data_IF_572038031135
#
_entry.id   IF_572038031135
#
_cell.length_a   1.000
_cell.length_b   1.000
_cell.length_c   1.000
_cell.angle_alpha   90.00
_cell.angle_beta   90.00
_cell.angle_gamma   90.00
#
_symmetry.space_group_name_H-M   'P 1'
#
loop_
_entity.id
_entity.type
_entity.pdbx_description
1 polymer ?
#
# COMPACT_ATOMS: atom_id res chain seq x y z
N UNK A 1 12.34 -2.40 -19.33
CA UNK A 1 10.95 -2.75 -19.35
C UNK A 1 10.23 -0.85 -19.89
N UNK A 2 9.83 -1.16 -21.35
CA UNK A 2 9.67 -0.20 -22.27
C UNK A 2 8.19 0.04 -22.08
N UNK A 3 7.32 -0.11 -21.14
CA UNK A 3 6.07 0.22 -21.37
C UNK A 3 5.61 1.30 -20.26
N UNK A 4 6.13 2.07 -19.55
CA UNK A 4 5.72 2.80 -18.68
C UNK A 4 5.79 4.10 -19.05
N UNK A 5 6.89 4.34 -20.21
CA UNK A 5 6.64 6.24 -20.19
C UNK A 5 5.92 6.68 -21.50
N UNK A 6 4.77 5.64 -21.97
CA UNK A 6 3.67 6.27 -22.55
C UNK A 6 2.55 6.83 -21.66
N UNK A 7 2.75 6.66 -20.45
CA UNK A 7 1.38 7.06 -19.14
C UNK A 7 1.95 8.02 -18.56
N UNK A 8 1.12 9.03 -18.79
CA UNK A 8 0.83 10.19 -18.15
C UNK A 8 1.92 10.35 -16.59
N UNK A 9 2.55 10.70 -16.04
CA UNK A 9 3.28 10.44 -14.80
C UNK A 9 1.74 10.72 -13.40
N UNK A 10 0.94 11.56 -13.87
CA UNK A 10 -0.38 11.79 -12.96
C UNK A 10 -0.98 9.78 -13.23
N UNK A 11 -1.57 9.36 -13.67
CA UNK A 11 -1.87 8.11 -13.24
C UNK A 11 -0.74 7.29 -12.76
N UNK A 12 -0.03 7.54 -12.81
CA UNK A 12 1.07 6.06 -11.92
C UNK A 12 0.89 6.75 -10.66
N UNK A 13 1.25 8.17 -10.06
CA UNK A 13 1.10 8.59 -8.62
C UNK A 13 -0.53 8.35 -8.13
N UNK A 14 -1.72 8.84 -9.21
CA UNK A 14 -2.82 7.98 -8.73
C UNK A 14 -3.04 6.41 -8.00
N UNK A 15 -2.55 5.78 -8.83
CA UNK A 15 -2.09 4.60 -8.37
C UNK A 15 -1.60 4.00 -7.60
N UNK A 16 -0.51 4.69 -7.08
CA UNK A 16 0.60 4.51 -6.18
C UNK A 16 -0.33 5.02 -4.69
N UNK A 17 -0.84 5.90 -5.03
CA UNK A 17 -2.02 6.84 -3.68
C UNK A 17 -3.08 5.70 -3.63
N UNK A 18 -3.21 5.24 -4.27
CA UNK A 18 -4.76 4.29 -4.46
C UNK A 18 -4.34 2.91 -3.51
N UNK A 19 -3.26 2.67 -4.12
CA UNK A 19 -3.14 1.28 -3.56
C UNK A 19 -2.14 1.41 -2.19
N UNK A 20 -1.23 2.27 -2.01
CA UNK A 20 -0.89 2.61 -0.85
C UNK A 20 -2.50 2.66 0.17
N UNK A 21 -3.06 3.78 0.12
CA UNK A 21 -4.26 4.13 0.91
C UNK A 21 -4.85 1.92 1.17
N UNK A 22 -5.34 1.57 0.14
CA UNK A 22 -5.50 -0.10 0.21
C UNK A 22 -4.58 -0.89 1.21
N UNK A 23 -3.26 -0.81 0.42
CA UNK A 23 -2.21 -1.21 2.15
C UNK A 23 -2.03 -0.92 3.34
N UNK A 24 -2.69 0.70 3.32
CA UNK A 24 -2.83 0.97 4.92
C UNK A 24 -4.17 0.27 5.34
N UNK A 25 -5.27 -0.01 4.56
CA UNK A 25 -6.73 -0.09 5.23
C UNK A 25 -6.25 -2.11 5.47
N UNK A 26 -5.56 -2.53 5.02
CA UNK A 26 -5.03 -4.16 4.78
C UNK A 26 -3.93 -4.42 6.44
N UNK A 27 -3.08 -3.32 6.24
CA UNK A 27 -2.13 -3.44 7.23
C UNK A 27 -2.61 -3.30 8.47
N UNK A 28 -3.21 -2.10 8.58
CA UNK A 28 -3.99 -1.60 9.75
C UNK A 28 -5.32 -2.30 9.94
N UNK A 29 -5.89 -3.36 9.48
CA UNK A 29 -7.01 -4.14 10.23
C UNK A 29 -6.96 -4.83 11.58
N UNK A 30 -6.77 -3.38 12.54
CA UNK A 30 -7.41 -3.20 14.01
C UNK A 30 -7.98 -2.51 14.00
N UNK A 31 -9.22 -3.00 15.26
CA UNK A 31 -10.09 -1.57 14.87
C UNK A 31 -9.51 -0.37 15.84
N UNK A 32 -9.24 0.58 15.60
CA UNK A 32 -8.58 1.43 15.68
C UNK A 32 -9.82 2.53 16.45
N UNK A 33 -9.84 3.59 17.33
CA UNK A 33 -10.75 3.90 17.63
C UNK A 33 -10.67 5.77 16.95
N UNK A 34 -11.27 6.15 16.70
CA UNK A 34 -11.49 7.43 15.59
C UNK A 34 -10.63 8.26 15.88
N UNK A 35 -9.99 8.72 16.69
CA UNK A 35 -8.70 9.75 17.27
C UNK A 35 -7.87 9.02 16.82
N UNK A 36 -7.33 7.34 16.95
CA UNK A 36 -5.92 7.35 16.39
C UNK A 36 -5.85 6.96 14.86
N UNK A 37 -7.19 6.47 14.35
CA UNK A 37 -6.81 6.47 12.97
C UNK A 37 -6.42 7.97 11.88
N UNK A 38 -6.58 9.34 12.66
CA UNK A 38 -6.33 10.36 12.46
C UNK A 38 -4.57 10.83 12.26
N UNK A 39 -4.30 10.54 13.60
CA UNK A 39 -2.84 10.75 13.57
C UNK A 39 -1.92 9.87 12.50
N UNK A 40 -2.80 8.27 12.08
CA UNK A 40 -1.97 7.36 11.64
C UNK A 40 -1.97 7.85 9.80
N UNK A 41 -3.17 8.59 9.41
CA UNK A 41 -3.69 8.83 8.26
C UNK A 41 -2.86 10.22 8.42
N UNK A 42 -1.97 11.08 8.94
CA UNK A 42 -1.12 12.08 9.01
C UNK A 42 0.23 11.14 8.70
N UNK A 43 0.77 10.61 9.16
CA UNK A 43 1.72 9.37 9.25
C UNK A 43 1.59 8.58 7.90
N UNK A 44 0.30 8.55 7.30
CA UNK A 44 0.72 7.69 5.88
C UNK A 44 0.78 8.76 4.97
N UNK A 45 0.29 9.90 4.91
CA UNK A 45 0.19 10.70 3.80
C UNK A 45 2.15 11.14 4.17
N UNK A 46 2.81 11.53 4.93
CA UNK A 46 4.13 11.65 5.07
C UNK A 46 4.80 10.45 4.43
N UNK A 47 4.76 9.31 4.78
CA UNK A 47 5.31 7.62 4.24
C UNK A 47 5.15 7.86 2.55
N UNK A 48 3.77 8.47 2.05
CA UNK A 48 3.51 7.98 0.60
C UNK A 48 4.63 8.89 -0.10
N UNK A 49 4.83 10.11 0.87
CA UNK A 49 6.52 11.43 -0.04
C UNK A 49 7.00 10.56 0.03
N UNK A 50 7.83 9.64 1.17
CA UNK A 50 8.80 8.69 0.70
C UNK A 50 8.96 7.72 -0.58
N UNK A 51 8.17 7.39 -0.53
CA UNK A 51 7.57 6.26 -1.41
C UNK A 51 7.13 6.81 -3.08
N UNK A 52 6.84 7.75 -2.99
CA UNK A 52 6.92 8.64 -4.53
C UNK A 52 8.05 9.37 -4.93
N UNK A 53 9.41 9.79 -4.04
CA UNK A 53 10.76 9.82 -4.07
C UNK A 53 11.49 8.47 -4.42
N UNK A 54 11.26 7.64 -3.83
CA UNK A 54 11.75 6.38 -3.95
C UNK A 54 11.11 6.20 -5.91
N UNK A 55 9.98 5.83 -6.06
CA UNK A 55 9.47 5.96 -7.47
C UNK A 55 10.05 6.58 -8.52
N UNK A 56 10.73 7.78 -7.89
CA UNK A 56 11.09 8.83 -8.50
C UNK A 56 12.68 8.24 -9.17
N UNK A 57 13.51 7.79 -8.01
CA UNK A 57 14.36 6.92 -8.18
C UNK A 57 14.95 5.42 -9.28
N UNK A 58 13.49 5.33 -10.12
CA UNK A 58 13.56 4.36 -10.48
C UNK A 58 13.24 2.93 -9.91
N UNK A 59 13.01 3.20 -8.67
CA UNK A 59 12.97 1.55 -8.16
C UNK A 59 11.10 1.14 -8.01
N UNK A 60 11.06 -0.26 -8.63
CA UNK A 60 9.85 -0.97 -8.95
C UNK A 60 8.54 -0.63 -7.81
N UNK A 61 8.55 0.21 -7.21
CA UNK A 61 7.23 0.67 -5.66
C UNK A 61 6.44 -0.38 -6.17
N UNK A 62 5.78 -0.17 -7.41
CA UNK A 62 4.32 -0.56 -7.35
C UNK A 62 4.13 -2.08 -7.47
N UNK A 63 5.02 -2.92 -7.91
CA UNK A 63 5.38 -4.51 -8.22
C UNK A 63 5.52 -4.87 -6.41
N UNK A 64 6.51 -3.68 -5.60
CA UNK A 64 6.59 -4.52 -4.35
C UNK A 64 5.61 -4.41 -3.46
N UNK A 65 4.39 -3.16 -3.97
CA UNK A 65 3.03 -3.01 -3.15
C UNK A 65 2.43 -4.37 -3.35
N UNK A 66 1.95 -4.28 -5.08
CA UNK A 66 1.04 -5.42 -5.07
C UNK A 66 1.78 -6.89 -4.42
N UNK A 67 2.77 -7.41 -4.29
CA UNK A 67 3.24 -7.84 -3.88
C UNK A 67 3.06 -8.33 -2.27
N UNK A 68 3.06 -7.12 -1.97
CA UNK A 68 2.41 -7.26 -0.21
C UNK A 68 1.38 -7.21 0.36
N UNK A 69 0.02 -6.85 -0.82
CA UNK A 69 -0.94 -7.29 -0.83
C UNK A 69 -1.21 -8.29 -1.11
N UNK A 70 -0.93 -9.07 -1.96
CA UNK A 70 -0.70 -10.61 -2.08
C UNK A 70 -0.33 -11.16 -0.72
N UNK A 71 0.65 -11.06 -0.11
CA UNK A 71 1.25 -11.36 1.20
C UNK A 71 0.58 -11.43 1.97
N UNK A 72 -0.42 -10.44 2.58
CA UNK A 72 -0.98 -9.86 3.38
C UNK A 72 -2.41 -10.20 3.49
N UNK A 73 -2.72 -10.80 2.30
CA UNK A 73 -4.08 -11.39 1.74
C UNK A 73 -4.15 -12.70 2.14
N UNK A 74 -2.68 -13.48 1.51
CA UNK A 74 -2.66 -14.62 1.96
C UNK A 74 -2.67 -15.38 3.26
N UNK A 75 -1.86 -14.46 3.82
CA UNK A 75 -1.34 -14.42 5.77
C UNK A 75 -2.81 -13.88 6.33
N UNK A 76 -3.62 -13.33 5.83
CA UNK A 76 -5.24 -13.76 6.68
C UNK A 76 -5.63 -14.54 6.45
N UNK A 77 -5.83 -14.91 5.11
CA UNK A 77 -6.72 -16.44 4.78
C UNK A 77 -6.21 -17.65 5.30
N UNK A 78 -5.02 -17.59 5.34
CA UNK A 78 -4.30 -18.55 6.29
C UNK A 78 -4.74 -18.86 7.66
N UNK A 79 -4.47 -17.37 8.52
CA UNK A 79 -5.18 -17.13 9.74
C UNK A 79 -6.38 -17.48 10.25
N UNK A 80 -7.48 -17.80 9.52
CA UNK A 80 -8.86 -17.40 9.43
C UNK A 80 -9.15 -18.87 8.95
N UNK A 81 -8.13 -19.90 8.40
CA UNK A 81 -8.44 -21.18 8.69
C UNK A 81 -7.38 -22.52 9.85
N UNK A 82 -6.66 -21.52 10.42
CA UNK A 82 -5.56 -22.22 11.20
C UNK A 82 -6.59 -22.67 12.58
N UNK A 83 -7.52 -20.96 12.43
CA UNK A 83 -8.06 -21.21 14.21
C UNK A 83 -9.68 -22.14 13.97
N UNK A 84 -9.66 -22.57 13.05
CA UNK A 84 -10.54 -24.03 13.00
C UNK A 84 -10.40 -25.03 13.52
N UNK A 85 -9.09 -25.73 13.73
CA UNK A 85 -8.89 -26.64 14.42
C UNK A 85 -8.45 -26.39 16.02
#
# INVERSE_FOLDING_TARGET
>A
MIWINELPYQVVYLIIVILASIVYKLAFARKLPLLKSIMVYIFLAIGCVILFVFHYMGFPIMVAMLLTIIMVVVTRVRLSFVKRD
#
